data_IF_895762105524
#
_entry.id   IF_895762105524
#
_cell.length_a   1.000
_cell.length_b   1.000
_cell.length_c   1.000
_cell.angle_alpha   90.00
_cell.angle_beta   90.00
_cell.angle_gamma   90.00
#
_symmetry.space_group_name_H-M   'P 1'
#
loop_
_entity.id
_entity.type
_entity.pdbx_description
1 polymer ?
#
# COMPACT_ATOMS: atom_id res chain seq x y z
N UNK A 1 -0.49 -12.68 -4.40
CA UNK A 1 0.41 -11.07 -4.41
C UNK A 1 0.65 -10.16 -4.93
N UNK A 2 1.04 -10.49 -6.48
CA UNK A 2 0.95 -9.31 -7.75
C UNK A 2 -0.49 -8.24 -7.32
N UNK A 3 -1.74 -9.01 -7.43
CA UNK A 3 -2.47 -7.98 -7.05
C UNK A 3 -2.92 -7.22 -6.50
N UNK A 4 -1.82 -7.45 -4.84
CA UNK A 4 -2.50 -7.00 -4.09
C UNK A 4 -1.25 -5.73 -4.02
N UNK A 5 -0.39 -5.95 -4.80
CA UNK A 5 0.75 -5.15 -4.96
C UNK A 5 0.55 -4.22 -6.05
N UNK A 6 -0.18 -4.15 -6.95
CA UNK A 6 -0.61 -3.71 -8.32
C UNK A 6 -1.75 -2.52 -7.64
N UNK A 7 -2.70 -3.00 -6.29
CA UNK A 7 -3.49 -2.15 -6.05
C UNK A 7 -2.75 -1.19 -5.25
N UNK A 8 -1.66 -1.60 -4.26
CA UNK A 8 -1.14 -0.31 -3.87
C UNK A 8 -0.73 0.11 -4.43
N UNK A 9 0.00 -0.31 -5.57
CA UNK A 9 1.06 0.53 -6.87
C UNK A 9 0.16 1.51 -7.74
N UNK A 10 -1.48 1.11 -8.03
CA UNK A 10 -2.60 2.46 -8.42
C UNK A 10 -2.25 3.45 -7.35
N UNK A 11 -2.32 3.09 -5.82
CA UNK A 11 -2.79 4.26 -4.92
C UNK A 11 -1.57 5.60 -4.97
N UNK A 12 -0.45 4.32 -4.94
CA UNK A 12 1.09 5.44 -5.09
C UNK A 12 0.91 6.36 -6.14
N UNK A 13 -0.03 6.05 -7.63
CA UNK A 13 -0.05 6.92 -8.56
C UNK A 13 -0.72 7.97 -8.41
N UNK A 14 -1.90 8.19 -7.88
CA UNK A 14 -2.64 8.35 -6.73
C UNK A 14 -2.44 9.49 -6.52
N UNK A 15 -1.42 9.29 -5.54
CA UNK A 15 -0.68 10.42 -4.04
C UNK A 15 0.11 10.93 -4.85
N UNK A 16 0.72 10.92 -5.80
CA UNK A 16 1.48 11.27 -6.64
C UNK A 16 1.16 12.68 -7.13
N UNK A 17 0.31 11.91 -8.06
CA UNK A 17 -0.95 13.18 -8.68
C UNK A 17 -1.56 14.21 -7.21
N UNK A 18 -1.98 14.03 -6.74
CA UNK A 18 -2.30 14.97 -5.35
C UNK A 18 -1.47 15.68 -5.04
N UNK A 19 -0.13 14.81 -4.66
CA UNK A 19 0.51 15.60 -4.26
C UNK A 19 1.10 17.26 -5.27
N UNK A 20 1.06 16.19 -6.46
CA UNK A 20 1.93 17.43 -7.33
C UNK A 20 0.93 18.08 -8.00
N UNK A 21 -0.64 18.18 -7.37
CA UNK A 21 -1.63 19.09 -7.54
C UNK A 21 -2.00 20.66 -6.59
N UNK A 22 -0.82 19.88 -5.29
CA UNK A 22 -0.32 20.58 -4.44
C UNK A 22 -1.44 20.28 -3.06
N UNK A 23 -2.38 19.13 -2.77
CA UNK A 23 -3.47 18.58 -2.19
C UNK A 23 -2.84 18.80 -0.52
N UNK A 24 -3.55 18.68 -0.10
CA UNK A 24 -3.05 18.16 1.89
C UNK A 24 -3.31 16.55 1.50
N UNK A 25 -2.41 15.37 2.05
CA UNK A 25 -2.95 14.18 2.63
C UNK A 25 -3.52 14.10 3.41
N UNK A 26 -3.60 14.55 4.13
CA UNK A 26 -3.98 14.31 6.04
C UNK A 26 -5.26 14.18 5.98
N UNK A 27 -6.24 12.71 6.48
CA UNK A 27 -6.86 11.86 6.50
C UNK A 27 -7.32 11.47 5.17
N UNK A 28 -6.50 11.24 4.02
CA UNK A 28 -6.84 10.55 3.04
C UNK A 28 -7.20 9.05 2.62
N UNK A 29 -8.16 8.44 2.53
CA UNK A 29 -8.30 7.16 2.37
C UNK A 29 -7.71 6.69 1.19
N UNK A 30 -8.35 5.07 1.16
CA UNK A 30 -8.12 4.16 -0.02
C UNK A 30 -8.84 4.78 -1.25
N UNK A 31 -9.66 5.75 -1.06
CA UNK A 31 -10.91 6.22 -2.52
C UNK A 31 -10.04 7.13 -2.64
N UNK A 32 -9.79 8.30 -1.52
CA UNK A 32 -8.99 9.67 -2.20
C UNK A 32 -7.90 8.97 -2.93
N UNK A 33 -7.40 8.14 -2.87
CA UNK A 33 -5.83 8.09 -3.64
C UNK A 33 -6.45 7.01 -4.68
N UNK A 34 -7.38 6.52 -4.82
CA UNK A 34 -7.91 5.62 -6.46
C UNK A 34 -7.96 4.62 -5.96
N UNK A 35 -7.76 3.76 -5.15
CA UNK A 35 -7.79 2.28 -4.65
C UNK A 35 -8.85 1.99 -4.61
N UNK A 36 -9.73 0.94 -4.84
CA UNK A 36 -10.90 0.63 -3.98
C UNK A 36 -10.96 0.18 -2.56
N UNK A 37 -12.29 0.24 -1.86
CA UNK A 37 -12.04 -0.02 -0.48
C UNK A 37 -11.98 -1.66 -0.07
N UNK A 38 -11.73 -2.47 -1.06
CA UNK A 38 -11.52 -4.11 -0.67
C UNK A 38 -11.29 -4.66 -2.24
N UNK A 39 -10.31 -5.81 -1.64
CA UNK A 39 -10.47 -6.27 -3.47
C UNK A 39 -9.98 -7.97 -3.48
N UNK A 40 -10.05 -8.93 -4.46
CA UNK A 40 -9.63 -10.08 -4.50
C UNK A 40 -8.91 -11.24 -3.14
N UNK A 41 -7.32 -9.85 -2.67
CA UNK A 41 -6.38 -10.05 -2.13
C UNK A 41 -6.47 -9.29 -0.74
N UNK A 42 -6.94 -8.37 -0.87
CA UNK A 42 -7.57 -7.20 0.63
C UNK A 42 -8.37 -7.42 1.39
N UNK A 43 -8.99 -7.44 2.59
CA UNK A 43 -9.81 -7.53 3.05
C UNK A 43 -10.03 -5.90 3.34
N UNK A 44 -9.22 -4.71 3.46
CA UNK A 44 -9.45 -3.51 3.46
C UNK A 44 -7.94 -2.90 2.81
N UNK A 45 -8.03 -1.26 2.81
CA UNK A 45 -6.45 -0.76 2.39
C UNK A 45 -7.04 0.44 3.72
N UNK A 46 -5.14 0.53 4.40
CA UNK A 46 -5.43 1.88 4.80
C UNK A 46 -4.38 2.40 4.44
N UNK A 47 -4.69 3.90 4.74
CA UNK A 47 -3.76 4.89 3.92
C UNK A 47 -3.56 6.29 5.22
N UNK A 48 -2.19 6.34 5.42
CA UNK A 48 -2.04 7.00 6.13
C UNK A 48 -0.49 7.97 5.93
N UNK A 49 -1.45 9.15 5.74
CA UNK A 49 0.01 9.81 4.58
C UNK A 49 -0.18 11.56 5.81
N UNK A 50 1.31 12.04 6.10
CA UNK A 50 1.32 13.53 6.92
C UNK A 50 0.68 14.25 5.45
N UNK A 51 0.79 15.63 5.73
CA UNK A 51 0.15 16.52 4.86
C UNK A 51 0.63 16.86 3.77
N UNK A 52 2.24 16.29 3.83
CA UNK A 52 3.43 16.77 2.77
C UNK A 52 3.25 15.15 2.24
N UNK A 53 3.00 14.26 2.18
CA UNK A 53 3.22 12.46 2.01
C UNK A 53 3.94 11.70 2.08
N UNK A 54 4.88 12.58 3.41
CA UNK A 54 5.40 10.55 4.39
C UNK A 54 4.29 9.88 4.93
N UNK A 55 4.31 8.74 4.28
CA UNK A 55 3.42 7.72 4.83
C UNK A 55 3.35 6.40 4.69
N UNK A 56 2.24 5.90 4.30
CA UNK A 56 1.82 4.26 3.85
C UNK A 56 0.68 3.76 3.05
N UNK A 57 0.51 3.13 2.08
CA UNK A 57 -0.66 2.47 1.76
C UNK A 57 -0.53 1.31 2.31
N UNK A 58 -0.97 0.66 2.98
CA UNK A 58 -0.97 -1.03 3.37
C UNK A 58 -2.16 -1.55 3.05
N UNK A 59 -2.44 -2.71 2.44
CA UNK A 59 -3.13 -3.83 2.37
C UNK A 59 -2.99 -4.91 3.22
N UNK A 60 -4.54 -4.63 4.12
CA UNK A 60 -4.92 -5.54 4.59
C UNK A 60 -4.77 -7.18 3.73
N UNK A 61 -3.82 -8.25 4.12
CA UNK A 61 -4.45 -9.23 3.22
C UNK A 61 -5.38 -10.27 3.89
N UNK A 62 -6.08 -10.76 2.87
CA UNK A 62 -6.86 -11.75 3.10
C UNK A 62 -6.46 -13.47 3.63
N UNK A 63 -6.45 -14.05 4.87
CA UNK A 63 -6.01 -14.83 5.23
C UNK A 63 -5.79 -16.03 3.81
N UNK A 64 -4.67 -16.48 4.22
CA UNK A 64 -4.09 -17.55 2.96
C UNK A 64 -3.61 -18.76 3.54
N UNK A 65 -3.79 -19.86 3.66
CA UNK A 65 -2.52 -20.89 3.71
C UNK A 65 -1.11 -21.32 3.80
N UNK A 66 -0.70 -20.13 2.08
CA UNK A 66 0.68 -20.17 2.32
C UNK A 66 1.59 -19.22 2.99
N UNK A 67 0.71 -18.14 3.40
CA UNK A 67 1.48 -16.56 4.42
C UNK A 67 0.50 -16.71 5.63
N UNK A 68 -0.53 -17.34 6.09
CA UNK A 68 -0.86 -17.19 7.60
C UNK A 68 -2.48 -16.21 7.69
N UNK A 69 -2.83 -15.92 8.61
CA UNK A 69 -3.80 -14.50 8.87
C UNK A 69 -3.02 -13.30 9.54
N UNK A 70 -4.18 -12.49 9.27
CA UNK A 70 -3.93 -11.10 9.75
C UNK A 70 -2.09 -10.35 8.84
N UNK A 71 -2.05 -10.98 7.87
CA UNK A 71 -0.92 -9.99 7.25
C UNK A 71 -0.94 -9.07 6.06
N UNK A 72 -0.08 -8.35 6.00
CA UNK A 72 0.25 -7.24 5.94
C UNK A 72 0.81 -7.23 4.67
N UNK A 73 0.87 -6.44 3.37
CA UNK A 73 2.16 -5.83 2.47
C UNK A 73 1.56 -4.37 2.22
N UNK A 74 2.60 -3.77 2.52
CA UNK A 74 2.88 -1.97 2.22
C UNK A 74 3.27 -1.02 1.74
N UNK A 75 2.86 -0.24 0.80
CA UNK A 75 4.25 0.82 0.45
C UNK A 75 4.00 1.67 1.36
N UNK A 76 5.73 2.28 1.36
CA UNK A 76 5.93 3.05 2.81
C UNK A 76 6.31 4.24 1.81
N UNK A 77 6.19 5.60 1.80
CA UNK A 77 7.13 7.04 0.96
C UNK A 77 7.45 7.24 1.94
N UNK A 78 8.75 8.00 1.82
CA UNK A 78 9.47 8.72 2.65
C UNK A 78 9.28 9.97 2.55
N UNK A 79 9.57 11.35 3.13
CA UNK A 79 9.57 12.65 3.01
C UNK A 79 9.83 13.03 1.64
N UNK A 80 11.04 12.67 0.96
CA UNK A 80 11.70 12.97 -0.29
C UNK A 80 10.77 12.25 -1.63
N UNK A 81 9.80 11.65 -0.84
CA UNK A 81 9.09 10.84 -2.33
C UNK A 81 9.89 9.53 -2.44
N UNK A 82 10.48 8.71 -1.94
CA UNK A 82 11.17 7.35 -2.16
C UNK A 82 10.09 6.20 -1.57
N UNK A 83 9.63 5.30 -2.51
CA UNK A 83 8.66 4.42 -2.03
C UNK A 83 9.29 2.97 -1.97
N UNK A 84 9.35 1.97 -0.62
CA UNK A 84 10.03 0.86 -0.47
C UNK A 84 8.32 0.13 -0.30
N UNK A 85 8.85 -1.32 -0.75
CA UNK A 85 8.09 -1.93 -0.52
C UNK A 85 8.43 -2.63 0.90
N UNK A 86 7.09 -2.99 1.93
CA UNK A 86 7.59 -3.93 3.12
C UNK A 86 6.76 -4.80 2.96
N UNK A 87 6.68 -6.27 3.70
CA UNK A 87 5.42 -7.12 4.04
C UNK A 87 5.42 -7.98 5.36
N UNK A 88 4.62 -8.09 6.59
CA UNK A 88 4.72 -8.92 7.28
C UNK A 88 5.25 -10.60 7.40
N UNK A 89 4.72 -10.81 6.39
CA UNK A 89 4.96 -12.62 5.46
C UNK A 89 6.54 -12.10 5.90
N UNK A 90 6.61 -13.79 6.50
CA UNK A 90 8.30 -14.26 6.79
C UNK A 90 8.73 -15.11 5.42
N UNK A 91 7.45 -15.68 5.13
CA UNK A 91 7.98 -16.48 3.73
C UNK A 91 8.50 -15.55 2.58
N UNK A 92 8.88 -15.03 2.29
CA UNK A 92 9.86 -14.09 1.31
C UNK A 92 9.29 -14.59 -0.16
N UNK A 93 9.64 -16.08 -0.80
CA UNK A 93 9.43 -17.00 -1.73
C UNK A 93 7.54 -16.56 -2.13
N UNK A 94 7.28 -16.20 -1.10
CA UNK A 94 5.61 -16.09 -1.55
C UNK A 94 5.65 -14.37 -1.83
N UNK A 95 6.44 -13.73 -2.02
CA UNK A 95 6.22 -12.25 -2.32
C UNK A 95 6.68 -11.47 -3.54
N UNK A 96 6.29 -10.74 -4.32
CA UNK A 96 6.76 -9.78 -5.30
C UNK A 96 8.23 -9.91 -5.05
N UNK A 97 8.70 -9.68 -5.94
CA UNK A 97 10.70 -8.96 -5.55
C UNK A 97 10.71 -8.16 -5.47
N UNK A 98 10.15 -6.64 -5.70
CA UNK A 98 9.78 -5.85 -5.07
C UNK A 98 9.66 -5.34 -3.22
N UNK A 99 9.31 -6.25 -3.22
CA UNK A 99 9.00 -6.31 -1.50
C UNK A 99 9.65 -7.75 -0.87
N UNK A 100 10.40 -8.08 -0.97
CA UNK A 100 11.61 -9.06 -0.71
C UNK A 100 12.73 -8.57 -0.07
N UNK A 101 12.36 -7.45 1.56
CA UNK A 101 13.55 -6.51 2.18
C UNK A 101 13.60 -7.05 3.65
#
# INVERSE_FOLDING_TARGET
MTSALAELTSGKIGVEALLAEGADMTGADATYVGMPAKSSRCTDFDVSMSGTGEGSLVCNLKDDANYGTAQTLSLDRTAEGIWTCSSSISDLSVLPEGCKT
#
